data_IF_010001986091
#
_entry.id   IF_010001986091
#
_cell.length_a   1.000
_cell.length_b   1.000
_cell.length_c   1.000
_cell.angle_alpha   90.00
_cell.angle_beta   90.00
_cell.angle_gamma   90.00
#
_symmetry.space_group_name_H-M   'P 1'
#
loop_
_entity.id
_entity.type
_entity.pdbx_description
1 polymer ?
#
# COMPACT_ATOMS: atom_id res chain seq x y z
N UNK A 1 -42.57 -51.82 -28.50
CA UNK A 1 -42.33 -50.39 -28.62
C UNK A 1 -42.75 -49.07 -27.64
N UNK A 2 -41.64 -48.83 -27.01
CA UNK A 2 -41.54 -48.00 -26.07
C UNK A 2 -40.65 -46.52 -26.25
N UNK A 3 -41.53 -45.58 -26.65
CA UNK A 3 -40.57 -44.38 -26.49
C UNK A 3 -39.95 -43.72 -25.22
N UNK A 4 -38.64 -43.47 -25.34
CA UNK A 4 -37.93 -42.96 -24.22
C UNK A 4 -38.33 -41.53 -24.38
N UNK A 5 -38.78 -41.06 -23.00
CA UNK A 5 -38.53 -39.38 -22.67
C UNK A 5 -37.50 -38.51 -22.70
N UNK A 6 -37.31 -37.45 -23.51
CA UNK A 6 -36.33 -36.75 -23.62
C UNK A 6 -36.33 -35.93 -22.84
N UNK A 7 -35.49 -35.49 -21.83
CA UNK A 7 -35.48 -34.67 -20.40
C UNK A 7 -34.67 -33.54 -20.99
N UNK A 8 -34.92 -32.16 -20.82
CA UNK A 8 -34.25 -31.39 -21.41
C UNK A 8 -33.71 -30.25 -19.91
N UNK A 9 -32.33 -30.53 -19.85
CA UNK A 9 -31.50 -29.35 -18.24
C UNK A 9 -32.22 -28.30 -18.22
N UNK A 10 -33.18 -27.54 -17.22
CA UNK A 10 -33.36 -26.47 -17.07
C UNK A 10 -32.38 -25.54 -16.46
N UNK A 11 -31.88 -25.02 -17.16
CA UNK A 11 -31.07 -23.24 -17.22
C UNK A 11 -31.72 -22.28 -15.86
N UNK A 12 -31.41 -22.36 -14.89
CA UNK A 12 -31.78 -21.50 -13.83
C UNK A 12 -30.30 -20.28 -14.40
N UNK A 13 -30.79 -19.05 -14.60
CA UNK A 13 -30.43 -17.96 -13.96
C UNK A 13 -30.54 -17.28 -12.87
N UNK A 14 -29.51 -17.40 -12.10
CA UNK A 14 -29.50 -16.66 -10.88
C UNK A 14 -29.03 -14.76 -11.16
N UNK A 15 -30.00 -14.13 -11.34
CA UNK A 15 -30.55 -12.52 -11.14
C UNK A 15 -30.04 -11.87 -9.75
N UNK A 16 -29.06 -11.69 -9.79
CA UNK A 16 -28.68 -10.90 -8.46
C UNK A 16 -28.97 -9.54 -8.17
N UNK A 17 -30.10 -9.12 -7.67
CA UNK A 17 -30.85 -7.95 -7.18
C UNK A 17 -29.98 -7.11 -6.66
N UNK A 18 -29.70 -5.35 -7.28
CA UNK A 18 -29.07 -4.90 -5.97
C UNK A 18 -29.79 -4.38 -5.13
N UNK A 19 -29.17 -3.90 -3.78
CA UNK A 19 -29.82 -3.75 -2.90
C UNK A 19 -30.70 -2.62 -2.59
N UNK A 20 -30.89 -2.34 -1.40
CA UNK A 20 -31.89 -0.64 -1.87
C UNK A 20 -31.36 0.46 -1.34
N UNK A 21 -31.32 1.77 -2.04
CA UNK A 21 -30.46 3.23 -1.81
C UNK A 21 -31.55 3.82 -0.53
N UNK A 22 -31.48 3.41 0.34
CA UNK A 22 -31.62 4.28 2.14
C UNK A 22 -30.45 3.99 2.41
N UNK A 23 -29.09 3.76 2.56
CA UNK A 23 -28.30 3.99 3.14
C UNK A 23 -27.37 5.44 3.41
N UNK A 24 -27.70 6.28 2.12
CA UNK A 24 -27.02 7.70 2.34
C UNK A 24 -28.01 8.63 2.24
N UNK A 25 -28.07 8.86 3.32
CA UNK A 25 -29.02 10.18 4.03
C UNK A 25 -28.34 10.82 4.97
N UNK A 26 -28.29 11.76 5.14
CA UNK A 26 -26.54 12.48 5.86
C UNK A 26 -27.42 13.48 7.55
N UNK A 27 -28.18 13.27 7.80
CA UNK A 27 -28.91 13.79 9.32
C UNK A 27 -29.18 12.16 9.55
N UNK A 28 -28.51 11.36 10.48
CA UNK A 28 -29.13 9.89 11.64
C UNK A 28 -27.40 10.54 12.73
N UNK A 29 -28.16 10.64 13.78
CA UNK A 29 -27.20 10.44 14.59
C UNK A 29 -26.60 9.28 15.30
N UNK A 30 -26.13 8.62 15.02
CA UNK A 30 -25.05 7.30 14.97
C UNK A 30 -23.33 7.11 15.13
N UNK A 31 -22.99 8.87 14.96
CA UNK A 31 -21.72 9.28 14.97
C UNK A 31 -21.75 9.50 16.12
N UNK A 32 -21.55 7.97 17.33
CA UNK A 32 -20.98 7.65 18.70
C UNK A 32 -21.21 6.20 19.26
N UNK A 33 -19.66 5.75 19.73
CA UNK A 33 -19.39 4.74 19.73
C UNK A 33 -19.43 3.57 18.80
N UNK A 34 -17.88 3.43 18.53
CA UNK A 34 -17.61 1.94 18.33
C UNK A 34 -16.75 2.07 19.47
N UNK A 35 -16.23 1.91 20.98
CA UNK A 35 -15.68 1.13 21.83
C UNK A 35 -15.80 -0.35 21.73
N UNK A 36 -14.98 -1.16 20.93
CA UNK A 36 -15.26 -2.72 21.03
C UNK A 36 -13.95 -3.57 21.62
N UNK A 37 -13.73 -3.42 22.80
CA UNK A 37 -12.87 -4.79 23.54
C UNK A 37 -13.44 -6.36 23.09
N UNK A 38 -12.73 -7.23 22.26
CA UNK A 38 -12.97 -8.33 21.60
C UNK A 38 -12.37 -8.65 22.71
N UNK A 39 -13.06 -9.56 24.01
CA UNK A 39 -12.95 -10.68 24.56
C UNK A 39 -13.47 -11.88 24.05
N UNK A 40 -12.64 -12.51 22.96
CA UNK A 40 -13.16 -13.69 22.42
C UNK A 40 -12.68 -14.66 22.89
N UNK A 41 -12.41 -15.86 23.77
CA UNK A 41 -11.42 -16.89 24.32
C UNK A 41 -10.75 -17.55 23.82
N UNK A 42 -11.22 -17.77 22.52
CA UNK A 42 -11.07 -18.68 21.27
C UNK A 42 -10.83 -18.32 20.17
N UNK A 43 -9.46 -18.25 19.65
CA UNK A 43 -9.52 -17.82 18.31
C UNK A 43 -9.03 -18.39 17.30
N UNK A 44 -10.00 -18.73 15.96
CA UNK A 44 -9.57 -19.88 14.96
C UNK A 44 -8.04 -18.99 14.35
N UNK A 45 -7.16 -19.83 14.09
CA UNK A 45 -5.31 -19.23 13.67
C UNK A 45 -5.88 -19.04 12.34
N UNK A 46 -6.85 -19.46 11.64
CA UNK A 46 -6.97 -19.71 10.11
C UNK A 46 -7.90 -18.07 9.71
N UNK A 47 -8.45 -16.88 10.57
CA UNK A 47 -9.07 -15.68 10.36
C UNK A 47 -8.28 -14.66 10.19
N UNK A 48 -7.99 -14.21 9.11
CA UNK A 48 -7.33 -12.80 8.66
C UNK A 48 -8.02 -11.89 9.45
N UNK A 49 -7.15 -11.68 10.63
CA UNK A 49 -7.57 -10.27 11.46
C UNK A 49 -7.35 -8.89 10.74
N UNK A 50 -7.94 -8.42 10.75
CA UNK A 50 -8.37 -7.11 10.42
C UNK A 50 -6.83 -6.24 10.77
N UNK A 51 -5.85 -5.92 9.78
CA UNK A 51 -4.95 -5.40 10.37
C UNK A 51 -5.05 -4.10 11.04
N UNK A 52 -4.74 -3.58 12.78
CA UNK A 52 -5.58 -2.19 13.16
C UNK A 52 -5.04 -0.95 12.18
N UNK A 53 -3.95 -1.04 11.00
CA UNK A 53 -3.53 -0.35 10.14
C UNK A 53 -4.70 0.47 9.07
N UNK A 54 -5.72 -0.43 8.96
CA UNK A 54 -6.61 -0.19 7.92
C UNK A 54 -7.68 0.95 8.61
N UNK A 55 -7.89 0.49 10.08
CA UNK A 55 -8.47 1.41 10.78
C UNK A 55 -7.71 3.06 11.15
N UNK A 56 -6.40 2.79 11.30
CA UNK A 56 -5.52 3.82 11.75
C UNK A 56 -5.06 4.94 10.48
N UNK A 57 -5.36 4.75 8.98
CA UNK A 57 -5.07 4.89 8.32
C UNK A 57 -5.91 6.38 7.74
N UNK A 58 -7.41 6.62 8.63
CA UNK A 58 -7.85 7.79 8.28
C UNK A 58 -7.63 8.34 9.28
N UNK A 59 -6.71 8.07 10.44
CA UNK A 59 -6.24 9.24 11.62
C UNK A 59 -5.09 10.05 10.94
N UNK A 60 -4.26 9.63 10.37
CA UNK A 60 -2.87 9.67 10.04
C UNK A 60 -2.97 10.63 8.56
N UNK A 61 -4.44 11.11 8.29
CA UNK A 61 -4.75 11.50 6.61
C UNK A 61 -5.42 13.20 6.64
N UNK A 62 -4.84 14.35 7.57
CA UNK A 62 -5.71 15.53 7.50
C UNK A 62 -6.38 15.66 6.73
N UNK A 63 -5.82 15.07 5.40
CA UNK A 63 -6.52 15.78 4.02
C UNK A 63 -8.12 15.32 3.67
N UNK A 64 -8.39 14.42 4.78
CA UNK A 64 -9.67 13.48 4.45
C UNK A 64 -10.58 14.32 5.60
N UNK A 65 -10.02 15.10 6.58
CA UNK A 65 -11.30 16.13 6.97
C UNK A 65 -11.26 17.14 6.42
N UNK A 66 -12.26 17.07 5.73
CA UNK A 66 -13.19 18.77 5.22
C UNK A 66 -12.52 19.78 5.49
N UNK A 67 -11.18 20.09 5.07
CA UNK A 67 -11.39 21.62 5.65
C UNK A 67 -11.32 22.95 4.52
N UNK A 68 -12.40 23.16 4.67
CA UNK A 68 -12.95 24.07 3.84
C UNK A 68 -12.24 25.54 3.58
N UNK A 69 -12.05 25.71 1.95
CA UNK A 69 -11.77 26.81 1.30
C UNK A 69 -10.30 28.14 1.76
N UNK A 70 -9.55 26.97 3.31
CA UNK A 70 -8.44 28.33 3.22
C UNK A 70 -7.03 27.18 2.60
N UNK A 71 -6.30 28.10 1.39
CA UNK A 71 -4.97 27.55 0.64
C UNK A 71 -5.55 25.86 0.10
N UNK A 72 -5.37 26.27 -1.33
CA UNK A 72 -4.56 25.07 -2.43
C UNK A 72 -2.94 25.02 -1.57
N UNK A 73 -2.82 23.70 -0.61
CA UNK A 73 -2.21 23.70 0.23
C UNK A 73 -0.83 23.90 -1.12
N UNK A 74 -0.24 24.71 -0.25
CA UNK A 74 1.18 24.47 -1.59
C UNK A 74 2.03 23.42 -1.75
N UNK A 75 2.25 22.60 -2.60
CA UNK A 75 2.53 21.50 -2.64
C UNK A 75 4.47 21.56 -1.81
N UNK A 76 4.67 20.73 -1.22
CA UNK A 76 6.27 20.68 -0.90
C UNK A 76 7.00 20.55 -2.08
N UNK A 77 8.54 21.11 -1.88
CA UNK A 77 9.23 21.09 -3.00
C UNK A 77 9.57 19.35 -3.19
N UNK A 78 9.90 18.85 -2.07
CA UNK A 78 9.81 17.45 -2.19
C UNK A 78 8.41 16.80 -3.00
N UNK A 79 7.45 16.90 -2.57
CA UNK A 79 6.47 16.59 -3.44
C UNK A 79 6.12 17.20 -4.70
N UNK A 80 6.64 18.20 -4.98
CA UNK A 80 6.87 18.60 -6.23
C UNK A 80 7.68 17.70 -7.26
N UNK A 81 9.11 17.59 -6.60
CA UNK A 81 10.20 16.56 -7.38
C UNK A 81 9.86 15.03 -7.24
N UNK A 82 9.38 14.26 -6.17
CA UNK A 82 9.29 13.35 -6.59
C UNK A 82 7.80 12.85 -7.28
N UNK A 83 6.84 14.04 -7.47
CA UNK A 83 5.54 13.68 -8.46
C UNK A 83 6.50 13.73 -9.75
N UNK A 84 7.16 14.38 -9.94
CA UNK A 84 7.49 14.57 -11.82
C UNK A 84 8.76 13.29 -11.42
N UNK A 85 9.67 13.07 -10.80
CA UNK A 85 10.48 11.57 -10.51
C UNK A 85 9.18 10.25 -10.98
N UNK A 86 8.23 10.43 -10.11
CA UNK A 86 7.18 9.56 -10.08
C UNK A 86 6.44 9.21 -11.71
N UNK A 87 6.07 10.31 -12.47
CA UNK A 87 5.55 10.24 -13.53
C UNK A 87 6.65 9.33 -14.41
N UNK A 88 7.60 10.12 -14.46
CA UNK A 88 9.00 9.29 -15.79
C UNK A 88 9.03 7.57 -14.86
N UNK A 89 9.34 8.12 -13.90
CA UNK A 89 9.71 6.06 -13.64
C UNK A 89 8.11 5.46 -13.67
N UNK A 90 7.27 5.42 -13.65
CA UNK A 90 5.75 4.89 -14.31
C UNK A 90 6.15 4.78 -15.63
N UNK A 91 6.49 5.38 -16.74
CA UNK A 91 6.54 5.72 -17.92
C UNK A 91 7.43 4.59 -18.23
N UNK A 92 8.82 4.48 -17.80
CA UNK A 92 9.65 3.53 -17.58
C UNK A 92 9.48 2.14 -17.58
N UNK A 93 8.12 2.19 -16.41
CA UNK A 93 7.64 1.06 -15.58
C UNK A 93 7.31 0.22 -17.07
N UNK A 94 5.99 0.91 -17.31
CA UNK A 94 5.71 0.67 -18.80
C UNK A 94 5.77 0.03 -20.23
N UNK A 95 7.07 0.74 -20.21
CA UNK A 95 7.95 0.24 -21.08
C UNK A 95 8.63 -1.04 -21.15
N UNK A 96 9.26 -1.22 -19.78
CA UNK A 96 10.09 -2.16 -19.37
C UNK A 96 8.79 -3.70 -19.42
N UNK A 97 8.04 -3.27 -19.28
CA UNK A 97 6.43 -3.88 -18.65
C UNK A 97 5.95 -4.95 -20.33
N UNK A 98 5.87 -4.07 -21.32
CA UNK A 98 5.66 -4.40 -22.77
C UNK A 98 6.94 -4.90 -22.88
N UNK A 99 8.17 -4.37 -22.89
CA UNK A 99 9.57 -5.76 -23.36
C UNK A 99 9.03 -6.69 -21.95
N UNK A 100 8.93 -7.15 -21.57
CA UNK A 100 8.83 -8.66 -20.70
C UNK A 100 7.82 -9.30 -20.81
N UNK A 101 6.42 -8.53 -21.46
CA UNK A 101 5.69 -9.50 -22.48
C UNK A 101 5.93 -9.85 -23.88
N UNK A 102 6.38 -9.07 -24.06
CA UNK A 102 7.16 -9.40 -25.79
C UNK A 102 8.13 -10.63 -25.62
N UNK A 103 9.05 -10.05 -25.02
CA UNK A 103 10.24 -11.53 -24.99
C UNK A 103 9.40 -12.69 -23.96
N UNK A 104 8.23 -13.02 -22.91
CA UNK A 104 7.55 -14.18 -22.54
C UNK A 104 7.18 -14.28 -23.46
N UNK A 105 6.53 -14.31 -24.59
CA UNK A 105 5.88 -14.92 -25.93
C UNK A 105 6.59 -15.20 -26.77
N UNK A 106 7.93 -15.19 -26.90
CA UNK A 106 9.32 -15.35 -27.87
C UNK A 106 9.16 -16.81 -28.14
N UNK A 107 9.17 -17.49 -29.02
CA UNK A 107 9.37 -19.08 -29.13
C UNK A 107 10.67 -20.06 -28.96
N UNK A 108 11.81 -19.03 -29.08
CA UNK A 108 13.21 -18.88 -28.97
C UNK A 108 13.80 -18.33 -27.61
N UNK A 109 13.83 -18.10 -26.50
CA UNK A 109 14.15 -17.47 -25.21
C UNK A 109 15.40 -17.45 -25.52
N UNK A 110 16.26 -15.74 -25.23
CA UNK A 110 17.57 -16.32 -25.11
C UNK A 110 17.90 -15.47 -23.51
N UNK A 111 18.50 -16.53 -23.19
CA UNK A 111 18.70 -16.45 -21.57
C UNK A 111 19.51 -15.27 -21.38
N UNK A 112 20.38 -14.84 -22.04
CA UNK A 112 21.08 -13.15 -21.98
C UNK A 112 20.15 -12.78 -21.99
N UNK A 113 19.46 -12.44 -22.64
CA UNK A 113 18.26 -11.55 -23.10
C UNK A 113 17.44 -11.51 -21.83
N UNK A 114 16.76 -12.30 -21.52
CA UNK A 114 15.79 -12.23 -20.30
C UNK A 114 16.80 -11.80 -18.70
N UNK A 115 17.36 -11.99 -18.90
CA UNK A 115 18.68 -11.95 -17.98
C UNK A 115 18.52 -10.58 -17.52
N UNK A 116 18.97 -9.70 -18.86
CA UNK A 116 19.09 -8.60 -19.09
C UNK A 116 18.28 -7.20 -18.81
N UNK A 117 16.69 -7.95 -19.14
CA UNK A 117 15.45 -7.62 -18.72
C UNK A 117 15.26 -7.55 -17.20
N UNK A 118 15.30 -8.45 -16.96
CA UNK A 118 15.53 -8.65 -15.57
C UNK A 118 16.22 -7.44 -14.55
N UNK A 119 16.95 -7.67 -15.14
CA UNK A 119 18.65 -6.79 -14.58
C UNK A 119 17.78 -5.04 -14.54
N UNK A 120 17.23 -4.66 -15.94
CA UNK A 120 16.74 -3.35 -16.27
C UNK A 120 15.60 -3.55 -14.76
N UNK A 121 14.78 -4.00 -15.04
CA UNK A 121 13.75 -4.02 -14.13
C UNK A 121 14.48 -3.96 -12.72
N UNK A 122 15.22 -5.01 -11.86
CA UNK A 122 15.61 -4.23 -10.76
C UNK A 122 16.25 -3.17 -10.53
N UNK A 123 16.97 -2.91 -11.75
CA UNK A 123 17.72 -1.74 -11.44
C UNK A 123 16.62 -0.34 -11.57
N UNK A 124 15.70 -0.77 -11.90
CA UNK A 124 14.51 1.11 -11.91
C UNK A 124 13.86 0.36 -10.62
N UNK A 125 13.75 -0.50 -10.06
CA UNK A 125 13.44 -0.59 -8.38
C UNK A 125 14.36 0.06 -7.63
N UNK A 126 15.54 -0.08 -8.23
CA UNK A 126 17.12 0.51 -7.00
C UNK A 126 16.97 1.69 -7.39
N UNK A 127 16.33 2.61 -8.18
CA UNK A 127 16.62 3.80 -8.33
C UNK A 127 15.33 4.53 -7.88
N UNK A 128 14.26 3.84 -7.98
CA UNK A 128 12.93 4.59 -7.18
C UNK A 128 13.13 4.46 -5.70
N UNK A 129 13.50 3.28 -5.36
CA UNK A 129 13.91 3.43 -3.94
C UNK A 129 15.30 4.50 -2.95
N UNK A 130 16.12 4.55 -4.23
CA UNK A 130 17.25 5.32 -3.25
C UNK A 130 16.38 6.64 -3.59
N UNK A 131 15.62 7.26 -4.78
CA UNK A 131 15.27 8.55 -4.67
C UNK A 131 14.77 9.21 -3.10
N UNK A 132 13.76 8.01 -3.40
CA UNK A 132 12.39 7.96 -2.18
C UNK A 132 13.67 8.32 -1.20
N UNK A 133 14.60 7.33 -0.70
CA UNK A 133 15.02 7.26 0.58
C UNK A 133 16.31 8.86 0.71
N UNK A 134 16.27 9.36 0.02
CA UNK A 134 16.99 10.70 -0.13
C UNK A 134 15.97 11.52 0.25
N UNK A 135 14.31 11.96 -0.96
CA UNK A 135 13.33 12.82 -0.56
C UNK A 135 13.10 12.34 1.09
N UNK A 136 12.76 11.77 1.63
CA UNK A 136 12.55 10.85 3.19
C UNK A 136 13.05 11.78 3.76
N UNK A 137 14.47 11.81 3.84
CA UNK A 137 15.14 12.47 4.92
C UNK A 137 14.81 14.47 4.63
N UNK A 138 14.33 14.78 3.26
CA UNK A 138 13.99 16.23 3.50
C UNK A 138 12.15 16.25 4.50
N UNK A 139 11.31 15.12 3.49
CA UNK A 139 9.97 15.23 3.89
C UNK A 139 9.94 13.97 3.93
N UNK A 140 9.20 13.36 5.13
CA UNK A 140 9.04 12.16 5.14
C UNK A 140 7.55 12.16 5.02
N UNK A 141 6.43 12.88 5.21
CA UNK A 141 5.21 12.86 5.64
C UNK A 141 4.63 13.10 4.02
N UNK A 142 5.28 13.81 2.66
CA UNK A 142 5.31 13.50 1.54
C UNK A 142 4.80 12.31 1.28
N UNK A 143 5.28 11.00 1.71
CA UNK A 143 5.07 9.46 1.78
C UNK A 143 4.21 8.97 1.82
N UNK A 144 3.20 9.25 3.22
CA UNK A 144 2.88 9.34 4.18
C UNK A 144 1.19 9.38 3.17
N UNK A 145 1.13 10.69 2.57
CA UNK A 145 -0.08 10.89 2.25
C UNK A 145 0.25 11.31 0.95
N UNK A 146 0.53 10.39 0.13
CA UNK A 146 0.99 10.81 -1.53
C UNK A 146 0.20 11.86 -2.59
N UNK A 147 0.79 12.75 -2.88
CA UNK A 147 -0.03 13.80 -3.30
C UNK A 147 0.31 13.27 -5.25
N UNK A 148 0.75 12.49 -5.90
CA UNK A 148 1.01 12.05 -7.39
C UNK A 148 0.08 10.70 -6.94
N UNK A 149 -0.31 10.06 -6.33
CA UNK A 149 -1.08 8.83 -6.25
C UNK A 149 -2.79 9.47 -5.74
N UNK A 150 -3.38 8.89 -6.61
CA UNK A 150 -5.04 8.93 -6.27
C UNK A 150 -5.46 7.95 -4.95
N UNK A 151 -6.59 8.74 -4.47
CA UNK A 151 -6.87 7.56 -3.17
C UNK A 151 -7.26 6.40 -3.60
N UNK A 152 -7.48 5.99 -4.52
CA UNK A 152 -7.40 4.71 -4.85
C UNK A 152 -6.00 3.90 -4.87
N UNK A 153 -5.52 4.00 -5.52
CA UNK A 153 -3.77 3.92 -5.28
C UNK A 153 -2.92 4.05 -3.46
N UNK A 154 -3.67 5.19 -3.02
CA UNK A 154 -3.27 5.32 -1.87
C UNK A 154 -4.38 4.40 -0.69
N UNK A 155 -5.58 4.28 -1.35
CA UNK A 155 -5.90 2.78 -0.32
C UNK A 155 -5.34 1.50 0.07
N UNK A 156 -4.61 1.12 -0.91
CA UNK A 156 -3.78 0.16 -1.32
C UNK A 156 -2.35 -0.10 -0.66
N UNK A 157 -1.84 1.44 0.15
CA UNK A 157 -0.49 1.20 0.13
C UNK A 157 -0.99 0.58 1.51
N UNK A 158 0.29 0.04 1.95
CA UNK A 158 0.83 -0.57 3.20
C UNK A 158 1.94 -0.40 3.21
N UNK A 159 2.09 0.85 4.54
CA UNK A 159 3.15 2.10 5.10
C UNK A 159 2.99 3.16 4.07
N UNK A 160 3.55 3.10 3.21
CA UNK A 160 4.11 4.42 1.83
C UNK A 160 4.27 3.48 0.30
N UNK A 161 3.94 2.28 0.48
CA UNK A 161 3.26 1.45 -1.12
C UNK A 161 3.07 0.18 -0.68
N UNK A 162 3.35 -0.74 -1.80
CA UNK A 162 2.79 -1.80 -1.84
C UNK A 162 2.66 -2.64 -0.74
N UNK A 163 2.45 -3.79 -0.80
CA UNK A 163 2.12 -5.10 0.77
C UNK A 163 3.00 -5.99 0.12
N UNK A 164 4.34 -6.80 0.30
CA UNK A 164 5.09 -7.83 0.16
C UNK A 164 4.27 -9.11 0.56
N UNK A 165 3.25 -9.40 0.75
CA UNK A 165 2.02 -11.04 1.13
C UNK A 165 1.58 -10.36 -0.41
N UNK A 166 1.32 -9.45 -0.93
CA UNK A 166 0.45 -9.73 -1.91
C UNK A 166 1.16 -10.42 -3.49
N UNK A 167 2.94 -10.31 -3.77
CA UNK A 167 3.43 -11.10 -4.30
C UNK A 167 3.40 -12.43 -4.72
N UNK A 168 3.15 -13.24 -3.28
CA UNK A 168 2.95 -14.61 -2.73
C UNK A 168 1.38 -15.23 -3.58
N UNK A 169 0.72 -14.04 -3.08
CA UNK A 169 -0.89 -14.22 -3.95
C UNK A 169 -0.83 -13.96 -5.56
N UNK A 170 0.06 -13.11 -5.40
CA UNK A 170 0.40 -13.35 -7.47
C UNK A 170 1.01 -14.33 -8.00
N UNK A 171 2.14 -15.08 -7.03
CA UNK A 171 2.32 -16.15 -7.67
C UNK A 171 1.54 -18.18 -7.91
N UNK A 172 1.21 -17.52 -6.57
CA UNK A 172 0.04 -19.05 -6.61
C UNK A 172 -1.35 -18.57 -7.66
N UNK A 173 -1.32 -17.03 -8.29
CA UNK A 173 -2.46 -16.96 -9.23
C UNK A 173 -1.80 -17.51 -10.14
N UNK A 174 -0.69 -16.86 -10.70
CA UNK A 174 0.26 -16.77 -11.80
C UNK A 174 0.40 -18.60 -12.02
N UNK A 175 0.86 -19.40 -10.78
CA UNK A 175 1.42 -21.23 -11.12
C UNK A 175 -0.12 -22.03 -11.89
N UNK A 176 -1.51 -20.57 -12.09
CA UNK A 176 -1.98 -21.76 -13.08
C UNK A 176 -2.35 -21.23 -14.31
N UNK A 177 -1.50 -20.33 -14.50
CA UNK A 177 -1.85 -19.74 -15.97
C UNK A 177 -0.43 -19.60 -17.05
N UNK A 178 0.30 -18.98 -16.13
CA UNK A 178 1.75 -18.64 -16.62
C UNK A 178 3.17 -19.40 -16.26
N UNK A 179 2.70 -19.34 -14.89
CA UNK A 179 4.19 -20.20 -14.07
C UNK A 179 3.91 -21.69 -14.32
N UNK A 180 3.37 -22.03 -14.99
CA UNK A 180 2.88 -23.38 -14.69
C UNK A 180 3.99 -24.59 -14.65
N UNK A 181 5.39 -24.49 -15.04
CA UNK A 181 6.10 -25.30 -14.74
C UNK A 181 7.49 -25.54 -13.20
N UNK A 182 6.70 -24.64 -12.28
CA UNK A 182 7.34 -24.33 -10.74
C UNK A 182 7.46 -25.85 -10.27
N UNK A 183 8.60 -26.36 -10.05
CA UNK A 183 9.80 -27.36 -9.43
C UNK A 183 8.44 -27.51 -8.04
N UNK A 184 8.85 -28.41 -7.52
CA UNK A 184 8.34 -28.45 -6.36
C UNK A 184 9.50 -28.32 -5.22
N UNK A 185 10.44 -27.84 -5.38
CA UNK A 185 11.83 -27.16 -4.80
C UNK A 185 11.73 -25.56 -4.77
N UNK A 186 11.34 -25.08 -6.10
CA UNK A 186 10.57 -23.79 -6.00
C UNK A 186 9.92 -23.43 -4.91
N UNK A 187 8.88 -24.32 -4.94
CA UNK A 187 7.36 -24.23 -4.24
C UNK A 187 7.84 -24.04 -2.99
N UNK A 188 8.42 -24.79 -2.36
CA UNK A 188 8.96 -25.11 -0.91
C UNK A 188 9.91 -23.85 -0.50
N UNK A 189 10.85 -23.43 -2.00
CA UNK A 189 11.40 -22.15 -1.28
C UNK A 189 10.64 -20.96 -1.08
N UNK A 190 9.87 -20.93 -1.68
CA UNK A 190 8.78 -19.59 -1.94
C UNK A 190 7.88 -19.66 -0.90
N UNK A 191 7.93 -20.99 -0.13
CA UNK A 191 6.83 -20.85 0.82
C UNK A 191 7.52 -20.24 2.35
N UNK A 192 8.79 -21.06 2.16
CA UNK A 192 9.54 -20.56 3.39
C UNK A 192 9.63 -19.37 3.51
N UNK A 193 9.93 -18.81 1.70
CA UNK A 193 10.19 -16.94 1.94
C UNK A 193 8.82 -16.21 2.23
N UNK A 194 7.36 -16.87 1.94
CA UNK A 194 6.13 -16.20 2.24
C UNK A 194 6.26 -15.97 3.88
N UNK A 195 6.04 -17.27 4.55
CA UNK A 195 6.83 -17.03 6.05
C UNK A 195 7.20 -16.15 6.84
N UNK A 196 8.70 -15.97 6.12
CA UNK A 196 9.95 -15.30 6.62
C UNK A 196 9.65 -14.03 6.12
N UNK A 197 8.84 -13.44 4.87
CA UNK A 197 8.21 -11.82 4.97
C UNK A 197 6.94 -11.60 5.26
N UNK A 198 5.75 -12.63 5.93
CA UNK A 198 5.32 -12.39 6.47
C UNK A 198 5.44 -11.77 8.08
N UNK A 199 6.58 -12.27 8.81
CA UNK A 199 7.37 -12.21 10.22
C UNK A 199 8.00 -10.45 9.64
N UNK A 200 8.73 -10.11 8.93
CA UNK A 200 8.96 -9.06 8.65
C UNK A 200 7.71 -8.15 8.04
N UNK A 201 7.39 -8.20 7.55
CA UNK A 201 5.71 -7.72 7.66
C UNK A 201 5.30 -6.95 9.12
N UNK A 202 4.93 -7.63 10.04
CA UNK A 202 4.36 -7.92 11.24
C UNK A 202 5.56 -7.03 12.02
N UNK A 203 6.99 -7.05 12.28
CA UNK A 203 7.97 -6.08 12.77
C UNK A 203 7.81 -4.96 12.28
N UNK A 204 7.50 -4.47 11.11
CA UNK A 204 6.84 -3.30 10.49
C UNK A 204 5.76 -2.45 11.09
N UNK A 205 4.85 -3.29 11.23
CA UNK A 205 3.84 -2.83 11.53
C UNK A 205 3.46 -2.39 13.09
N UNK A 206 4.70 -3.15 13.45
CA UNK A 206 4.57 -3.08 15.47
C UNK A 206 5.44 -2.01 15.67
N UNK A 207 6.21 -1.70 14.77
CA UNK A 207 7.23 -0.30 15.33
C UNK A 207 6.23 0.81 14.24
N UNK A 208 5.63 0.61 13.55
CA UNK A 208 4.45 1.76 13.05
C UNK A 208 3.51 1.67 14.35
N UNK A 209 3.12 0.56 14.94
CA UNK A 209 2.06 1.17 16.06
C UNK A 209 2.60 1.75 17.33
N UNK A 210 4.07 1.05 17.63
CA UNK A 210 4.78 1.97 18.67
C UNK A 210 4.94 3.33 18.49
N UNK A 211 5.49 4.07 16.97
CA UNK A 211 4.94 4.96 16.69
C UNK A 211 4.16 6.01 16.65
N UNK A 212 2.94 5.33 16.65
CA UNK A 212 1.90 6.15 16.78
C UNK A 212 1.38 5.80 18.29
N UNK A 213 1.91 4.94 19.37
CA UNK A 213 1.34 5.17 20.34
C UNK A 213 2.19 6.44 21.27
N UNK A 214 3.63 6.43 20.83
CA UNK A 214 4.79 7.41 21.17
C UNK A 214 4.14 8.82 20.86
N UNK A 215 3.17 9.27 19.75
CA UNK A 215 2.99 10.53 19.46
C UNK A 215 1.47 10.64 20.00
N UNK A 216 0.76 9.72 20.61
CA UNK A 216 -0.59 9.99 21.03
C UNK A 216 -0.34 10.33 22.88
N UNK A 217 0.77 9.67 23.39
CA UNK A 217 1.31 9.82 24.39
C UNK A 217 1.89 11.32 24.54
N UNK A 218 2.91 12.04 23.62
CA UNK A 218 3.00 13.27 24.16
C UNK A 218 2.22 14.20 23.62
N UNK A 219 1.18 14.13 23.11
CA UNK A 219 0.24 14.84 22.38
C UNK A 219 -1.23 14.61 23.89
N UNK A 220 -1.10 13.51 24.16
CA UNK A 220 -1.59 13.88 26.16
C UNK A 220 -0.78 14.37 27.11
N UNK A 221 0.06 14.26 26.92
CA UNK A 221 1.17 14.81 27.87
C UNK A 221 1.43 17.01 27.80
N UNK A 222 1.35 16.87 26.56
CA UNK A 222 1.21 18.49 25.95
C UNK A 222 -0.37 19.38 26.33
N UNK A 223 -0.97 18.34 26.07
CA UNK A 223 -2.48 18.76 26.18
C UNK A 223 -2.83 18.80 28.04
N UNK A 224 -2.17 18.11 28.95
CA UNK A 224 -1.97 18.18 30.05
C UNK A 224 -1.33 19.18 30.75
N UNK A 225 -0.14 19.35 30.02
CA UNK A 225 0.68 20.93 30.14
C UNK A 225 -0.20 22.20 30.36
N UNK A 226 -0.97 22.08 29.02
CA UNK A 226 -1.74 23.43 28.53
C UNK A 226 -2.78 23.61 29.74
N UNK A 227 -3.37 22.89 30.03
CA UNK A 227 -4.55 22.45 31.16
C UNK A 227 -4.24 23.14 32.25
N UNK A 228 -3.02 22.60 32.97
CA UNK A 228 -2.53 23.07 34.07
C UNK A 228 -1.85 24.33 34.31
N UNK A 229 -2.03 24.90 32.92
CA UNK A 229 -1.50 26.60 32.92
C UNK A 229 -2.79 27.26 32.53
N UNK A 230 -3.94 26.77 31.87
CA UNK A 230 -4.61 27.59 31.94
C UNK A 230 -5.18 27.98 33.79
N UNK A 231 -4.58 27.13 34.24
CA UNK A 231 -5.19 27.31 35.60
C UNK A 231 -4.08 28.29 36.75
N UNK A 232 -2.98 28.64 35.53
CA UNK A 232 -1.93 29.10 36.75
C UNK A 232 -1.46 30.45 36.03
N UNK A 233 -2.00 30.77 34.96
CA UNK A 233 -2.21 32.55 34.35
C UNK A 233 -0.85 33.05 34.25
N UNK A 234 0.39 32.63 33.31
CA UNK A 234 1.78 33.21 33.00
C UNK A 234 1.52 33.11 31.49
N UNK A 235 2.48 34.49 31.46
CA UNK A 235 2.52 34.48 29.69
C UNK A 235 3.74 34.62 29.08
N UNK A 236 4.88 34.44 30.05
CA UNK A 236 6.14 34.17 29.55
C UNK A 236 6.93 32.44 28.90
N UNK A 237 5.95 31.51 28.04
CA UNK A 237 6.25 30.20 28.14
C UNK A 237 6.14 30.04 26.39
N UNK A 238 5.53 30.67 25.74
CA UNK A 238 5.42 30.59 23.99
C UNK A 238 6.75 30.33 23.48
N UNK A 239 7.65 30.62 24.19
CA UNK A 239 9.36 30.23 22.98
C UNK A 239 9.54 28.74 23.28
N UNK A 240 9.52 28.72 24.69
CA UNK A 240 10.07 27.56 25.08
C UNK A 240 9.42 26.32 24.55
N UNK A 241 7.85 26.18 24.01
CA UNK A 241 7.14 25.03 24.41
C UNK A 241 7.01 24.81 22.99
N UNK A 242 7.61 26.17 22.06
CA UNK A 242 7.74 26.19 20.15
C UNK A 242 8.86 25.18 20.10
N UNK A 243 10.26 25.15 20.98
CA UNK A 243 11.47 24.62 21.03
C UNK A 243 11.04 22.62 20.98
N UNK A 244 10.33 22.69 22.50
CA UNK A 244 9.39 21.25 22.86
C UNK A 244 9.27 20.33 21.56
N UNK A 245 8.03 21.20 21.35
CA UNK A 245 7.12 20.46 19.57
C UNK A 245 8.23 20.40 18.56
N UNK A 246 9.36 21.23 18.09
CA UNK A 246 10.01 20.71 17.19
C UNK A 246 10.87 20.03 17.11
N UNK A 247 11.32 19.46 18.69
CA UNK A 247 12.28 18.39 18.94
C UNK A 247 11.37 17.36 18.80
N UNK A 248 9.70 17.51 19.51
CA UNK A 248 9.18 16.28 19.19
C UNK A 248 8.46 15.74 18.04
N UNK A 249 8.65 17.05 17.56
CA UNK A 249 8.20 16.50 15.66
C UNK A 249 9.56 16.01 14.94
N UNK A 250 10.29 16.34 15.22
CA UNK A 250 11.63 15.77 14.85
C UNK A 250 11.76 14.47 15.26
N UNK A 251 11.97 14.14 16.36
CA UNK A 251 11.81 12.83 17.05
C UNK A 251 10.94 11.75 16.20
N UNK A 252 9.48 12.33 15.74
CA UNK A 252 8.66 11.53 15.60
C UNK A 252 8.94 11.37 14.13
N UNK A 253 9.30 12.78 12.83
CA UNK A 253 9.60 12.34 11.52
C UNK A 253 10.76 11.10 11.62
N UNK A 254 11.85 11.22 12.38
CA UNK A 254 12.73 10.66 11.94
C UNK A 254 12.53 9.10 12.55
N UNK A 255 11.10 8.56 13.70
CA UNK A 255 10.38 7.43 13.55
C UNK A 255 10.03 6.94 12.38
N UNK A 256 9.18 7.97 11.66
CA UNK A 256 8.26 7.52 10.46
C UNK A 256 8.91 7.19 9.26
N UNK A 257 10.50 8.02 9.41
CA UNK A 257 11.73 7.53 7.75
C UNK A 257 12.22 5.97 8.36
N UNK A 258 12.57 5.73 9.85
CA UNK A 258 12.85 4.34 9.66
C UNK A 258 11.89 3.58 9.94
N UNK A 259 10.47 3.22 9.75
CA UNK A 259 9.56 2.75 9.89
C UNK A 259 9.29 2.30 8.00
N UNK A 260 9.15 3.66 7.69
CA UNK A 260 9.53 3.24 5.81
C UNK A 260 10.30 2.82 5.13
N UNK A 261 11.75 3.19 5.60
CA UNK A 261 12.95 2.39 4.92
C UNK A 261 12.54 0.58 5.05
N UNK A 262 12.16 0.38 6.59
CA UNK A 262 12.29 -0.60 6.97
C UNK A 262 11.50 -1.70 6.32
N UNK A 263 9.95 -1.10 6.06
CA UNK A 263 8.74 -1.30 4.54
C UNK A 263 9.59 -1.64 3.55
N UNK A 264 10.24 -0.69 3.09
CA UNK A 264 10.93 -0.57 1.80
C UNK A 264 11.77 -1.50 1.78
N UNK A 265 12.81 -1.78 2.56
CA UNK A 265 13.45 -3.26 2.44
C UNK A 265 12.90 -4.46 2.45
N UNK A 266 11.60 -4.55 3.58
CA UNK A 266 10.91 -5.56 2.92
C UNK A 266 10.63 -6.01 1.70
N UNK A 267 9.86 -4.93 1.15
CA UNK A 267 9.59 -5.11 -0.42
C UNK A 267 10.79 -5.40 -1.22
N UNK A 268 12.00 -5.01 -1.08
CA UNK A 268 13.33 -5.26 -1.46
C UNK A 268 13.60 -6.57 -1.45
N UNK A 269 13.94 -6.98 -0.22
CA UNK A 269 14.40 -8.44 0.11
C UNK A 269 12.97 -9.31 -0.19
N UNK A 270 11.50 -9.35 -0.53
CA UNK A 270 10.85 -10.27 -1.19
C UNK A 270 10.97 -9.86 -2.44
N UNK A 271 11.63 -8.94 -3.55
CA UNK A 271 11.32 -9.04 -4.87
C UNK A 271 12.54 -9.96 -5.25
N UNK A 272 13.76 -9.31 -4.38
CA UNK A 272 14.97 -10.36 -4.72
C UNK A 272 14.96 -11.63 -4.34
N UNK A 273 14.32 -12.19 -3.46
CA UNK A 273 14.03 -13.55 -2.65
C UNK A 273 13.05 -14.84 -3.63
N UNK A 274 12.23 -13.96 -4.40
CA UNK A 274 11.69 -14.32 -5.24
C UNK A 274 12.45 -14.59 -6.74
N UNK A 275 13.13 -13.82 -6.94
CA UNK A 275 13.84 -13.64 -8.68
C UNK A 275 15.06 -14.46 -7.84
N UNK A 276 15.16 -14.68 -6.90
CA UNK A 276 16.49 -15.85 -6.62
C UNK A 276 16.35 -17.08 -6.86
N UNK A 277 14.46 -17.75 -6.52
CA UNK A 277 14.28 -18.90 -6.43
C UNK A 277 14.08 -19.33 -8.09
N UNK A 278 13.24 -18.29 -9.04
CA UNK A 278 12.96 -18.48 -10.15
C UNK A 278 13.77 -18.71 -11.14
N UNK A 279 13.22 -19.12 -12.24
CA UNK A 279 14.06 -19.25 -13.26
C UNK A 279 13.69 -17.99 -14.22
N UNK A 280 14.99 -17.49 -15.08
CA UNK A 280 14.97 -16.29 -15.96
C UNK A 280 14.04 -16.09 -16.37
N UNK A 281 13.23 -17.00 -17.37
CA UNK A 281 11.59 -17.09 -17.77
C UNK A 281 10.68 -16.73 -17.02
N UNK A 282 10.48 -17.29 -15.62
CA UNK A 282 9.44 -17.20 -14.95
C UNK A 282 10.06 -16.06 -13.92
N UNK A 283 10.83 -15.60 -13.96
CA UNK A 283 11.29 -13.90 -13.48
C UNK A 283 10.84 -13.04 -14.65
N UNK A 284 10.69 -13.01 -15.87
CA UNK A 284 10.15 -12.53 -16.83
C UNK A 284 8.29 -11.87 -16.58
N UNK A 285 8.31 -13.26 -16.58
CA UNK A 285 6.67 -13.63 -16.53
C UNK A 285 6.37 -12.86 -15.08
N UNK A 286 7.03 -12.77 -14.13
CA UNK A 286 6.52 -12.06 -12.78
C UNK A 286 6.67 -11.07 -12.45
N UNK A 287 7.62 -10.48 -13.06
CA UNK A 287 7.85 -9.16 -13.04
C UNK A 287 6.88 -8.80 -13.97
N UNK A 288 6.40 -9.25 -15.27
CA UNK A 288 5.64 -8.52 -16.13
C UNK A 288 3.93 -8.67 -15.61
N UNK A 289 3.88 -9.52 -14.89
CA UNK A 289 2.07 -9.43 -13.99
C UNK A 289 2.24 -8.60 -12.85
N UNK A 290 3.46 -8.75 -12.39
CA UNK A 290 3.57 -7.49 -10.86
C UNK A 290 3.89 -6.29 -11.68
N UNK A 291 4.41 -5.65 -12.70
CA UNK A 291 4.38 -4.24 -13.52
C UNK A 291 2.76 -3.71 -13.56
N UNK A 292 2.06 -5.28 -14.17
CA UNK A 292 0.51 -5.26 -14.94
C UNK A 292 -0.41 -4.49 -13.58
N UNK A 293 -0.01 -5.17 -12.68
CA UNK A 293 -1.03 -5.11 -11.35
C UNK A 293 -0.78 -3.58 -10.98
N UNK A 294 0.38 -2.56 -10.62
CA UNK A 294 1.02 -1.43 -10.54
C UNK A 294 0.43 -0.90 -11.65
N UNK A 295 0.65 -0.97 -12.76
CA UNK A 295 0.01 -0.09 -14.17
C UNK A 295 -1.57 -0.04 -13.98
N UNK A 296 -2.03 -1.16 -14.13
CA UNK A 296 -3.71 -1.34 -13.73
C UNK A 296 -4.27 -0.59 -12.54
N UNK A 297 -3.77 -0.78 -11.40
CA UNK A 297 -4.19 -0.01 -10.43
C UNK A 297 -4.00 1.42 -10.49
N UNK A 298 -2.98 1.95 -10.90
CA UNK A 298 -3.11 3.60 -11.46
C UNK A 298 -3.96 3.71 -12.26
N UNK A 299 -3.90 3.58 -13.15
CA UNK A 299 -5.05 3.49 -14.33
C UNK A 299 -6.52 3.55 -13.95
N UNK A 300 -7.13 2.63 -13.23
CA UNK A 300 -8.31 2.36 -12.55
C UNK A 300 -8.27 3.80 -11.65
N UNK A 301 -6.85 4.31 -10.31
CA UNK A 301 -7.17 5.09 -10.03
C UNK A 301 -7.57 6.56 -10.86
N UNK A 302 -6.87 6.85 -11.31
CA UNK A 302 -7.03 7.97 -12.56
C UNK A 302 -8.69 7.85 -13.21
N UNK A 303 -9.28 6.84 -13.49
CA UNK A 303 -10.38 6.81 -14.30
C UNK A 303 -11.41 6.96 -13.13
N UNK A 304 -11.48 6.76 -12.13
CA UNK A 304 -12.28 7.15 -10.76
C UNK A 304 -12.35 8.68 -10.23
N UNK A 305 -10.65 9.74 -10.15
CA UNK A 305 -10.81 10.70 -10.20
C UNK A 305 -11.51 11.48 -11.39
N UNK A 306 -11.15 11.21 -12.58
CA UNK A 306 -11.89 12.42 -13.67
C UNK A 306 -13.49 12.10 -13.75
N UNK A 307 -13.74 10.77 -13.14
CA UNK A 307 -15.45 10.40 -13.52
C UNK A 307 -16.12 11.09 -12.32
N UNK A 308 -15.30 11.37 -11.07
CA UNK A 308 -15.87 12.30 -10.23
C UNK A 308 -15.95 13.77 -10.16
N UNK A 309 -14.38 14.10 -10.84
CA UNK A 309 -14.86 15.39 -10.92
C UNK A 309 -15.56 15.70 -12.59
N UNK A 310 -15.38 15.13 -13.00
CA UNK A 310 -16.78 15.11 -13.99
C UNK A 310 -18.33 15.35 -13.70
N UNK A 311 -18.65 14.48 -12.37
CA UNK A 311 -19.63 14.77 -12.15
C UNK A 311 -20.28 15.78 -10.39
N UNK A 312 -18.81 16.71 -10.24
CA UNK A 312 -19.02 17.73 -9.39
C UNK A 312 -18.94 18.87 -9.74
N UNK A 313 -19.01 18.71 -11.55
CA UNK A 313 -19.47 20.15 -12.14
C UNK A 313 -20.86 20.60 -12.85
#
# INVERSE_FOLDING_TARGET
MHQPRTSQPHHRSITVAPPPLSIWSPHSPSCAYIYITNTNPNPNPNSPRPSLWHFHKHLLCPRQFSLSNLSRLMRTQVEERFSEFFEKWVCQLEQLQQQLLKLSEETLQNEAELQALVSKVTNLHKEYYTVKWAAAREDVLAFFCPVWSSPLENAYNWVTGWKPSMLFQLIGSLRKTRLVNMSEEQLKKIEELRLKMRYEEEKVEREMERQQVAMADRRMVELARLASRVRNGGEVVVVEVEGLVDVALKVMLSGLERVMKAADCVRLKTLKGVLDVLSPLQCVEFLAATCMVQIRLRQWGRKKCDQNALLNR
#
